data_IF_581079743932
#
_entry.id   IF_581079743932
#
_cell.length_a   1.000
_cell.length_b   1.000
_cell.length_c   1.000
_cell.angle_alpha   90.00
_cell.angle_beta   90.00
_cell.angle_gamma   90.00
#
_symmetry.space_group_name_H-M   'P 1'
#
loop_
_entity.id
_entity.type
_entity.pdbx_description
1 polymer ?
#
# COMPACT_ATOMS: atom_id res chain seq x y z
N UNK A 1 -6.67 11.55 7.94
CA UNK A 1 -7.75 12.45 7.13
C UNK A 1 -8.35 13.34 8.51
N UNK A 2 -8.82 14.77 7.60
CA UNK A 2 -9.20 15.76 8.39
C UNK A 2 -10.50 16.28 7.51
N UNK A 3 -11.35 16.80 7.98
CA UNK A 3 -12.43 16.70 7.25
C UNK A 3 -12.12 18.65 7.08
N UNK A 4 -12.42 18.86 6.07
CA UNK A 4 -12.01 20.69 5.73
C UNK A 4 -13.45 20.89 5.45
N UNK A 5 -13.57 22.66 5.96
CA UNK A 5 -15.20 22.86 5.71
C UNK A 5 -15.54 22.85 3.95
N UNK A 6 -16.79 22.39 4.30
CA UNK A 6 -17.92 22.04 2.76
C UNK A 6 -17.44 20.85 2.47
N UNK A 7 -17.67 19.94 3.27
CA UNK A 7 -17.23 19.15 3.44
C UNK A 7 -16.44 17.92 2.88
N UNK A 8 -15.64 18.76 2.15
CA UNK A 8 -14.24 18.17 1.30
C UNK A 8 -13.39 17.38 2.35
N UNK A 9 -13.07 16.14 2.04
CA UNK A 9 -12.09 15.29 2.29
C UNK A 9 -10.53 16.12 2.23
N UNK A 10 -9.93 16.68 3.49
CA UNK A 10 -8.55 16.70 3.47
C UNK A 10 -7.95 15.45 3.78
N UNK A 11 -6.82 15.01 2.87
CA UNK A 11 -5.25 14.24 3.02
C UNK A 11 -4.31 15.12 2.89
N UNK A 12 -3.68 14.87 4.21
CA UNK A 12 -2.06 15.67 4.35
C UNK A 12 -1.40 14.71 4.12
N UNK A 13 -0.58 14.81 2.92
CA UNK A 13 0.57 13.53 2.20
C UNK A 13 1.83 13.38 3.28
N UNK A 14 1.95 14.40 4.34
CA UNK A 14 3.64 14.28 5.23
C UNK A 14 4.07 12.68 5.01
N UNK A 15 4.91 12.77 4.74
CA UNK A 15 5.67 11.35 5.19
C UNK A 15 5.55 10.23 4.24
N UNK A 16 4.34 10.57 3.27
CA UNK A 16 4.55 9.79 1.96
C UNK A 16 6.53 9.54 1.32
N UNK A 17 6.42 7.99 0.82
CA UNK A 17 7.82 7.84 0.42
C UNK A 17 7.27 6.96 -0.70
N UNK A 18 8.41 7.24 -1.64
CA UNK A 18 8.57 6.07 -3.12
C UNK A 18 9.93 5.14 -2.36
N UNK A 19 10.51 5.18 -1.93
CA UNK A 19 11.67 5.05 -1.58
C UNK A 19 12.37 5.31 0.12
N UNK A 20 12.77 4.18 0.74
CA UNK A 20 13.39 4.26 2.17
C UNK A 20 15.12 3.90 2.16
N UNK A 21 16.06 4.57 2.43
CA UNK A 21 17.28 3.77 3.20
C UNK A 21 16.89 3.01 4.36
N UNK A 22 17.68 1.51 4.20
CA UNK A 22 17.34 0.34 5.16
C UNK A 22 17.56 1.07 5.99
N UNK A 23 17.14 0.38 7.18
CA UNK A 23 17.02 0.99 9.04
C UNK A 23 18.56 0.72 9.44
N UNK A 24 19.05 -0.55 8.91
CA UNK A 24 20.23 -0.85 9.37
C UNK A 24 21.25 -1.74 8.31
N UNK A 25 22.55 -2.20 8.57
CA UNK A 25 22.77 -3.47 7.28
C UNK A 25 21.99 -4.43 7.11
N UNK A 26 21.98 -5.00 6.00
CA UNK A 26 21.79 -5.83 5.42
C UNK A 26 21.85 -7.60 6.05
N UNK A 27 21.20 -8.09 5.99
CA UNK A 27 19.94 -8.48 6.25
C UNK A 27 18.75 -7.37 7.16
N UNK A 28 17.60 -7.08 6.50
CA UNK A 28 16.98 -6.29 7.23
C UNK A 28 15.80 -6.46 6.84
N UNK A 29 14.44 -6.41 8.36
CA UNK A 29 13.11 -6.38 8.43
C UNK A 29 12.76 -4.88 8.37
N UNK A 30 12.19 -4.46 7.32
CA UNK A 30 11.36 -3.35 7.40
C UNK A 30 9.92 -3.85 7.40
N UNK A 31 9.46 -2.97 7.95
CA UNK A 31 6.96 -2.58 8.08
C UNK A 31 6.90 -1.53 7.20
N UNK A 32 6.90 -1.57 5.74
CA UNK A 32 6.24 -0.95 4.99
C UNK A 32 4.48 -0.40 5.19
N UNK A 33 4.00 0.43 5.18
CA UNK A 33 2.71 0.64 4.85
C UNK A 33 2.64 1.55 4.23
N UNK A 34 0.99 0.59 3.82
CA UNK A 34 0.75 1.10 2.33
C UNK A 34 -1.17 1.67 2.64
N UNK A 35 -0.95 3.06 1.96
CA UNK A 35 -2.36 3.32 1.78
C UNK A 35 -3.33 2.87 0.89
N UNK A 36 -4.55 2.56 0.34
CA UNK A 36 -5.14 2.40 -0.51
C UNK A 36 -6.33 3.22 -0.44
N UNK A 37 -6.38 3.92 -1.09
CA UNK A 37 -7.83 4.80 -1.52
C UNK A 37 -8.49 4.19 -2.50
N UNK A 38 -9.74 4.19 -2.02
CA UNK A 38 -10.70 2.97 -2.40
C UNK A 38 -11.84 4.24 -3.12
N UNK A 39 -12.42 4.43 -4.31
CA UNK A 39 -13.41 4.87 -4.80
C UNK A 39 -14.19 4.01 -5.60
N UNK A 40 -15.72 3.77 -4.49
CA UNK A 40 -16.74 3.03 -5.10
C UNK A 40 -17.46 3.69 -5.40
N UNK A 41 -18.08 2.51 -6.84
CA UNK A 41 -18.75 3.27 -8.21
C UNK A 41 -20.48 3.90 -7.19
N UNK A 42 -21.71 4.62 -7.31
CA UNK A 42 -22.61 5.30 -6.90
C UNK A 42 -23.43 3.66 -7.00
N UNK A 43 -23.64 2.80 -7.96
CA UNK A 43 -24.33 1.93 -8.33
C UNK A 43 -23.83 0.34 -7.83
N UNK A 44 -22.71 0.39 -7.08
CA UNK A 44 -21.96 -0.59 -6.61
C UNK A 44 -22.58 -0.65 -5.23
N UNK A 45 -22.58 -2.09 -4.65
CA UNK A 45 -23.07 -2.17 -2.94
C UNK A 45 -22.05 -2.09 -1.80
N UNK A 46 -21.03 -1.55 -2.32
CA UNK A 46 -20.26 -1.04 -1.44
C UNK A 46 -19.51 -1.59 -0.57
N UNK A 47 -19.56 -3.10 -0.90
CA UNK A 47 -18.70 -4.27 -0.02
C UNK A 47 -18.10 -4.91 -1.31
N UNK A 48 -16.73 -5.15 -0.85
CA UNK A 48 -14.90 -5.61 -1.92
C UNK A 48 -14.54 -6.49 -1.12
N UNK A 49 -13.57 -7.06 -1.16
CA UNK A 49 -12.19 -7.89 -1.11
C UNK A 49 -11.02 -6.60 -1.70
N UNK A 50 -10.25 -6.13 -0.88
CA UNK A 50 -8.75 -5.55 -1.05
C UNK A 50 -7.70 -6.67 -0.69
N UNK A 51 -7.43 -7.48 -2.23
CA UNK A 51 -5.92 -8.36 -2.08
C UNK A 51 -4.73 -7.15 -2.16
N UNK A 52 -3.58 -7.37 -1.10
CA UNK A 52 -2.40 -7.50 -1.66
C UNK A 52 -1.33 -8.02 -1.68
N UNK A 53 -0.88 -8.63 -2.75
CA UNK A 53 0.22 -9.14 -2.97
C UNK A 53 1.91 -8.62 -3.26
N UNK A 54 3.19 -8.86 -2.64
CA UNK A 54 4.13 -8.18 -3.03
C UNK A 54 5.31 -9.31 -3.71
N UNK A 55 5.38 -8.59 -4.45
CA UNK A 55 6.66 -9.20 -5.80
C UNK A 55 7.98 -8.21 -5.79
N UNK A 56 9.08 -9.08 -5.99
CA UNK A 56 10.01 -8.73 -6.40
C UNK A 56 10.71 -9.23 -7.66
N UNK A 57 11.72 -8.24 -8.44
CA UNK A 57 11.90 -8.61 -9.29
C UNK A 57 11.00 -9.62 -10.64
N UNK A 58 9.46 -8.88 -10.33
CA UNK A 58 8.74 -9.61 -10.86
C UNK A 58 7.79 -11.14 -10.67
N UNK A 59 8.53 -11.53 -9.40
CA UNK A 59 8.27 -12.44 -8.73
C UNK A 59 7.43 -12.32 -7.40
N UNK A 60 6.33 -13.09 -7.23
CA UNK A 60 5.36 -13.21 -5.77
C UNK A 60 6.61 -13.50 -4.45
N UNK A 61 6.26 -12.62 -3.77
CA UNK A 61 6.93 -13.13 -2.30
C UNK A 61 6.03 -14.01 -1.49
N UNK A 62 6.22 -14.51 -0.78
CA UNK A 62 5.43 -15.17 0.28
C UNK A 62 4.66 -14.50 1.17
N UNK A 63 3.62 -12.86 0.81
CA UNK A 63 3.62 -11.93 2.23
C UNK A 63 1.84 -11.72 0.90
N UNK A 64 1.45 -11.92 1.41
CA UNK A 64 -0.34 -11.46 0.69
C UNK A 64 -0.93 -10.78 2.37
N UNK A 65 -1.66 -9.94 1.78
CA UNK A 65 -2.79 -9.20 2.67
C UNK A 65 -4.09 -9.05 1.57
N UNK A 66 -5.60 -9.93 2.70
CA UNK A 66 -6.51 -10.02 2.12
C UNK A 66 -7.35 -9.85 3.39
N UNK A 67 -7.97 -8.22 3.00
CA UNK A 67 -8.76 -7.52 4.23
C UNK A 67 -10.54 -7.35 3.46
N UNK A 68 -11.80 -7.37 3.91
CA UNK A 68 -12.64 -6.92 3.33
C UNK A 68 -12.74 -5.79 2.94
N UNK A 69 -13.39 -4.71 2.60
CA UNK A 69 -13.83 -3.30 2.57
C UNK A 69 -15.08 -2.81 2.32
N UNK A 70 -15.51 -2.11 2.87
CA UNK A 70 -16.87 -1.43 3.03
C UNK A 70 -16.94 0.17 3.10
N UNK A 71 -17.04 0.62 1.69
CA UNK A 71 -17.24 2.08 1.26
C UNK A 71 -18.62 2.02 0.79
N UNK A 72 -19.24 3.21 0.78
CA UNK A 72 -20.59 4.21 0.90
C UNK A 72 -20.40 4.25 -0.66
N UNK A 73 -21.80 3.86 -1.30
CA UNK A 73 -21.95 4.16 -2.95
C UNK A 73 -21.17 5.49 -2.93
N UNK A 74 -20.74 5.73 -4.31
CA UNK A 74 -20.44 6.89 -4.70
C UNK A 74 -19.19 7.85 -4.01
N UNK A 75 -18.65 6.90 -2.69
CA UNK A 75 -17.52 7.49 -1.63
C UNK A 75 -16.67 7.28 -2.15
N UNK A 76 -14.92 7.31 -1.18
CA UNK A 76 -14.01 7.16 -1.54
C UNK A 76 -14.10 6.75 0.47
N UNK A 77 -13.17 5.50 0.48
CA UNK A 77 -12.32 4.89 1.59
C UNK A 77 -11.06 4.56 1.53
N UNK A 78 -10.47 4.11 2.55
CA UNK A 78 -8.98 4.10 2.61
C UNK A 78 -8.86 2.58 3.60
N UNK A 79 -7.99 2.33 3.33
CA UNK A 79 -7.28 0.97 3.49
C UNK A 79 -5.79 1.13 4.21
N UNK A 80 -5.53 0.59 4.95
CA UNK A 80 -3.98 0.27 5.59
C UNK A 80 -4.03 -1.32 5.40
N UNK A 81 -2.85 -1.74 4.84
CA UNK A 81 -1.73 -2.82 4.38
C UNK A 81 -0.48 -2.41 4.92
N UNK A 82 0.03 -3.35 5.83
CA UNK A 82 1.36 -3.64 6.38
C UNK A 82 1.76 -4.79 6.11
N UNK A 83 3.08 -4.71 5.64
CA UNK A 83 3.86 -6.04 5.59
C UNK A 83 5.03 -6.14 6.61
N UNK A 84 5.70 -7.62 6.74
CA UNK A 84 7.02 -7.42 7.27
C UNK A 84 7.83 -8.42 5.68
N UNK A 85 9.05 -7.08 5.52
CA UNK A 85 9.45 -7.79 4.14
C UNK A 85 11.10 -8.07 4.73
N UNK A 86 11.79 -8.94 4.83
CA UNK A 86 13.40 -9.18 4.57
C UNK A 86 13.94 -8.57 3.64
N UNK A 87 14.60 -7.56 3.78
CA UNK A 87 15.44 -7.05 2.96
C UNK A 87 17.08 -7.63 2.67
N UNK A 88 17.40 -8.21 1.75
CA UNK A 88 18.72 -9.13 2.03
C UNK A 88 20.39 -7.72 1.35
N UNK A 89 19.57 -7.36 0.21
CA UNK A 89 20.32 -5.95 -0.21
C UNK A 89 19.21 -5.39 -1.13
N UNK A 90 19.58 -4.15 -1.49
CA UNK A 90 18.88 -2.69 -2.55
C UNK A 90 18.08 -3.88 -2.90
N UNK A 91 16.54 -3.65 -2.98
CA UNK A 91 15.98 -3.71 -4.07
C UNK A 91 14.84 -3.38 -4.21
N UNK A 92 13.62 -3.16 -4.77
CA UNK A 92 12.40 -2.66 -5.59
C UNK A 92 11.82 -4.02 -5.15
N UNK A 93 10.20 -3.79 -4.05
CA UNK A 93 9.24 -4.17 -3.87
C UNK A 93 7.98 -3.71 -4.17
N UNK A 94 7.69 -4.60 -5.03
CA UNK A 94 5.77 -4.40 -5.39
C UNK A 94 4.87 -4.38 -4.45
N UNK A 95 3.96 -3.66 -4.33
CA UNK A 95 3.02 -3.83 -3.53
C UNK A 95 1.65 -4.27 -5.00
N UNK A 96 1.07 -5.51 -5.19
CA UNK A 96 0.19 -5.54 -6.39
C UNK A 96 -0.96 -5.73 -5.49
N UNK A 97 -1.78 -4.36 -5.84
CA UNK A 97 -3.22 -4.50 -5.50
C UNK A 97 -4.21 -4.47 -6.50
N UNK A 98 -5.35 -5.40 -5.77
CA UNK A 98 -6.55 -5.66 -6.89
C UNK A 98 -7.76 -5.47 -5.69
N UNK A 99 -8.72 -5.09 -6.22
CA UNK A 99 -10.29 -5.22 -5.52
C UNK A 99 -11.19 -6.41 -6.34
N UNK A 100 -11.51 -7.34 -5.53
CA UNK A 100 -12.01 -8.56 -6.35
C UNK A 100 -11.11 -9.59 -6.97
N UNK A 101 -11.86 -9.44 -8.11
CA UNK A 101 -11.00 -10.34 -9.30
C UNK A 101 -10.74 -8.75 -10.29
N UNK A 102 -10.95 -7.56 -9.58
CA UNK A 102 -10.31 -6.46 -10.99
C UNK A 102 -8.81 -6.62 -11.25
N UNK A 103 -8.81 -5.57 -12.13
CA UNK A 103 -7.48 -5.01 -13.03
C UNK A 103 -6.12 -5.12 -11.38
N UNK A 104 -5.28 -5.20 -11.84
CA UNK A 104 -4.17 -5.27 -10.52
C UNK A 104 -3.37 -3.78 -10.77
N UNK A 105 -3.11 -3.34 -9.53
CA UNK A 105 -2.10 -1.98 -9.55
C UNK A 105 -1.13 -2.41 -8.77
N UNK A 106 0.07 -1.80 -9.52
CA UNK A 106 1.19 -1.94 -9.20
C UNK A 106 1.79 -0.87 -8.56
N UNK A 107 2.36 -1.13 -7.08
CA UNK A 107 3.01 0.01 -6.62
C UNK A 107 4.43 -0.05 -5.93
N UNK A 108 4.99 0.91 -6.87
CA UNK A 108 6.70 -0.03 -5.96
C UNK A 108 6.89 1.03 -4.76
N UNK A 109 7.76 0.16 -3.94
CA UNK A 109 9.18 0.48 -2.84
C UNK A 109 10.51 0.27 -3.34
N UNK A 110 11.24 1.07 -3.60
CA UNK A 110 12.68 1.03 -3.44
C UNK A 110 13.42 1.26 -2.29
N UNK A 111 14.12 -0.19 -1.81
CA UNK A 111 14.83 0.12 -0.63
C UNK A 111 16.49 0.46 -0.84
N UNK A 112 17.05 1.40 -0.75
CA UNK A 112 18.35 1.59 -0.75
C UNK A 112 19.53 1.40 -0.18
N UNK A 113 20.48 1.63 0.05
CA UNK A 113 21.74 1.02 1.53
C UNK A 113 21.05 1.91 2.31
N UNK A 114 21.63 1.52 3.84
CA UNK A 114 21.76 2.62 5.03
C UNK A 114 22.74 4.17 4.73
N UNK A 115 21.75 5.10 5.19
CA UNK A 115 22.47 6.04 5.47
C UNK A 115 23.69 5.66 5.63
N UNK A 116 24.78 6.27 5.87
CA UNK A 116 26.12 6.68 6.26
C UNK A 116 26.04 7.08 7.64
N UNK A 117 26.25 6.90 8.80
CA UNK A 117 26.33 7.69 9.77
C UNK A 117 27.76 8.14 10.08
#
# INVERSE_FOLDING_TARGET
MRQAEGGSARLDLSGVYFSLAAPGQFPVSIQPHLMVLLRCPAEHQGLAALEVTFHTNGEPMDIRNVQPVNVEPGKFGYNLVQATVEVTEPMTIEAHCRVDNGPVTAVPLTVVQPLAG
#
